data_IF_872732757203
#
_entry.id   IF_872732757203
#
_cell.length_a   1.000
_cell.length_b   1.000
_cell.length_c   1.000
_cell.angle_alpha   90.00
_cell.angle_beta   90.00
_cell.angle_gamma   90.00
#
_symmetry.space_group_name_H-M   'P 1'
#
loop_
_entity.id
_entity.type
_entity.pdbx_description
1 polymer ?
#
# COMPACT_ATOMS: atom_id res chain seq x y z
N UNK A 1 -67.54 9.33 40.78
CA UNK A 1 -66.94 9.19 41.91
C UNK A 1 -66.08 7.59 42.40
N UNK A 2 -65.17 7.75 43.02
CA UNK A 2 -63.65 6.58 43.14
C UNK A 2 -62.96 6.16 42.44
N UNK A 3 -61.47 7.25 41.97
CA UNK A 3 -60.21 6.18 42.19
C UNK A 3 -59.71 4.93 42.63
N UNK A 4 -59.49 4.30 41.42
CA UNK A 4 -58.41 3.47 42.20
C UNK A 4 -57.19 3.48 41.82
N UNK A 5 -55.93 3.41 42.14
CA UNK A 5 -54.46 3.14 41.63
C UNK A 5 -54.28 2.57 41.05
N UNK A 6 -53.04 3.07 40.25
CA UNK A 6 -52.39 2.08 38.68
C UNK A 6 -51.33 0.82 39.55
N UNK A 7 -50.96 -0.28 39.44
CA UNK A 7 -50.32 -1.33 39.34
C UNK A 7 -48.79 -0.53 39.25
N UNK A 8 -47.60 -0.47 40.06
CA UNK A 8 -46.65 -0.01 40.03
C UNK A 8 -45.45 -0.79 38.86
N UNK A 9 -44.49 -0.31 38.37
CA UNK A 9 -43.81 -0.54 37.35
C UNK A 9 -43.04 -1.76 37.75
N UNK A 10 -43.00 -2.91 37.18
CA UNK A 10 -41.33 -3.66 37.47
C UNK A 10 -40.07 -3.14 37.40
N UNK A 11 -39.37 -3.48 38.69
CA UNK A 11 -38.13 -2.22 38.78
C UNK A 11 -37.33 -2.96 37.11
N UNK A 12 -37.23 -1.66 36.57
CA UNK A 12 -35.87 -1.75 35.53
C UNK A 12 -35.04 -1.02 36.46
N UNK A 13 -33.76 -1.92 37.22
CA UNK A 13 -32.43 -1.92 37.43
C UNK A 13 -32.28 -0.83 36.70
N UNK A 14 -31.82 0.22 36.87
CA UNK A 14 -30.75 1.46 36.08
C UNK A 14 -29.10 0.23 35.89
N UNK A 15 -29.62 0.10 34.80
CA UNK A 15 -27.61 -0.01 33.96
C UNK A 15 -26.98 1.10 34.05
N UNK A 16 -26.18 0.93 34.81
CA UNK A 16 -24.86 1.97 34.58
C UNK A 16 -24.84 2.31 33.13
N UNK A 17 -24.64 3.38 32.65
CA UNK A 17 -24.87 4.04 31.59
C UNK A 17 -23.48 3.67 31.03
N UNK A 18 -22.86 2.42 30.31
CA UNK A 18 -21.78 1.94 29.99
C UNK A 18 -21.47 3.71 28.98
N UNK A 19 -20.27 4.71 30.23
CA UNK A 19 -20.11 5.56 29.37
C UNK A 19 -18.74 4.41 28.54
N UNK A 20 -18.84 4.93 27.34
CA UNK A 20 -17.71 4.86 26.39
C UNK A 20 -16.36 4.68 27.06
N UNK A 21 -15.38 4.12 26.41
CA UNK A 21 -14.33 4.25 26.51
C UNK A 21 -13.98 5.54 26.20
N UNK A 22 -13.44 6.15 26.94
CA UNK A 22 -12.64 7.64 26.59
C UNK A 22 -12.24 7.88 25.20
N UNK A 23 -12.81 8.11 24.31
CA UNK A 23 -12.27 7.99 23.07
C UNK A 23 -11.81 9.88 23.20
N UNK A 24 -10.66 9.82 23.71
CA UNK A 24 -9.38 10.27 23.52
C UNK A 24 -9.22 9.85 21.93
N UNK A 25 -9.73 10.09 21.22
CA UNK A 25 -9.51 10.22 19.80
C UNK A 25 -8.17 10.77 20.18
N UNK A 26 -6.70 9.92 19.76
CA UNK A 26 -6.00 10.29 18.85
C UNK A 26 -6.87 11.80 18.31
N UNK A 27 -6.14 12.62 17.95
CA UNK A 27 -6.60 14.42 17.84
C UNK A 27 -4.94 14.67 17.61
N UNK A 28 -4.38 13.73 16.66
CA UNK A 28 -3.02 13.78 15.64
C UNK A 28 -3.99 14.13 14.66
N UNK A 29 -3.76 15.45 13.88
CA UNK A 29 -4.16 16.03 12.86
C UNK A 29 -3.40 14.60 11.63
N UNK A 30 -4.57 14.06 10.57
CA UNK A 30 -4.06 13.09 9.71
C UNK A 30 -2.64 13.97 9.41
N UNK A 31 -1.28 13.06 9.41
CA UNK A 31 0.02 13.29 9.63
C UNK A 31 -0.16 14.30 7.90
N UNK A 32 0.33 15.10 8.12
CA UNK A 32 0.19 16.42 6.61
C UNK A 32 1.50 16.75 6.30
N UNK A 33 1.63 15.41 5.45
CA UNK A 33 2.88 14.73 4.92
C UNK A 33 3.33 16.21 3.70
N UNK A 34 4.02 16.94 4.42
CA UNK A 34 4.49 18.08 3.62
C UNK A 34 5.27 17.61 2.26
N UNK A 35 4.70 18.29 1.44
CA UNK A 35 5.70 17.60 0.18
C UNK A 35 6.95 18.19 0.31
N UNK A 36 8.25 17.29 -0.02
CA UNK A 36 9.40 17.41 0.42
C UNK A 36 10.01 18.44 -0.27
N UNK A 37 10.62 19.33 0.25
CA UNK A 37 11.29 20.37 -0.44
C UNK A 37 12.53 19.72 -0.58
N UNK A 38 13.05 19.85 -1.75
CA UNK A 38 13.91 18.83 -2.32
C UNK A 38 15.44 19.08 -1.93
N UNK A 39 15.70 20.08 -1.14
CA UNK A 39 17.03 19.98 -0.74
C UNK A 39 17.65 19.43 0.69
N UNK A 40 16.80 18.69 1.26
CA UNK A 40 16.80 18.00 2.90
C UNK A 40 16.23 16.75 2.98
N UNK A 41 15.31 16.24 1.93
CA UNK A 41 14.82 15.42 2.23
C UNK A 41 16.01 13.92 2.41
N UNK A 42 15.62 13.01 3.83
CA UNK A 42 16.14 12.26 4.02
C UNK A 42 16.52 11.03 2.92
N UNK A 43 16.97 9.76 3.44
CA UNK A 43 17.26 8.55 2.25
C UNK A 43 16.01 8.26 1.74
N UNK A 44 15.20 7.90 2.73
CA UNK A 44 14.27 6.87 3.06
C UNK A 44 12.75 8.22 2.29
N UNK A 45 12.79 9.01 2.60
CA UNK A 45 11.81 10.21 1.72
C UNK A 45 12.30 10.63 0.83
N UNK A 46 13.57 10.59 0.11
CA UNK A 46 13.69 10.46 -1.22
C UNK A 46 13.36 9.04 -2.31
N UNK A 47 13.79 7.80 -1.13
CA UNK A 47 13.16 6.68 -2.04
C UNK A 47 11.87 6.77 -2.00
N UNK A 48 10.72 6.84 -0.93
CA UNK A 48 9.15 7.63 -1.61
C UNK A 48 9.13 8.13 -2.75
N UNK A 49 9.60 9.63 -2.54
CA UNK A 49 9.85 10.23 -3.90
C UNK A 49 10.23 9.91 -5.46
N UNK A 50 10.90 9.21 -5.28
CA UNK A 50 11.59 7.98 -6.81
C UNK A 50 10.46 6.96 -6.70
N UNK A 51 9.95 6.54 -6.11
CA UNK A 51 9.00 5.22 -5.97
C UNK A 51 7.71 5.97 -7.31
N UNK A 52 7.00 7.10 -6.15
CA UNK A 52 5.98 8.09 -6.72
C UNK A 52 6.16 8.83 -7.96
N UNK A 53 7.16 9.38 -8.21
CA UNK A 53 7.93 9.39 -9.95
C UNK A 53 8.30 8.51 -10.92
N UNK A 54 8.85 7.44 -10.48
CA UNK A 54 9.08 6.44 -11.12
C UNK A 54 7.43 6.00 -12.00
N UNK A 55 6.21 5.69 -11.00
CA UNK A 55 5.36 5.78 -11.29
C UNK A 55 4.65 6.26 -12.28
N UNK A 56 4.55 7.76 -11.57
CA UNK A 56 3.78 8.63 -12.46
C UNK A 56 4.88 8.92 -13.64
N UNK A 57 5.80 8.95 -14.04
CA UNK A 57 6.58 9.04 -15.40
C UNK A 57 6.47 7.77 -16.32
N UNK A 58 5.62 6.64 -16.24
CA UNK A 58 4.88 5.92 -16.93
C UNK A 58 3.37 5.83 -17.08
N UNK A 59 2.49 6.35 -15.93
CA UNK A 59 1.19 6.55 -16.01
C UNK A 59 0.82 7.65 -16.85
N UNK A 60 -0.01 7.95 -17.40
CA UNK A 60 -1.36 8.71 -18.18
C UNK A 60 -0.40 9.08 -19.43
N UNK A 61 0.41 8.55 -20.16
CA UNK A 61 0.57 8.28 -21.51
C UNK A 61 -0.70 7.70 -22.30
N UNK A 62 -1.28 6.80 -21.24
CA UNK A 62 -2.68 6.12 -22.17
C UNK A 62 -3.50 6.62 -21.18
N UNK A 63 -5.03 6.55 -21.53
CA UNK A 63 -5.85 6.44 -20.69
C UNK A 63 -5.87 7.81 -19.13
N UNK A 64 -5.85 7.34 -17.91
CA UNK A 64 -5.98 7.11 -16.49
C UNK A 64 -4.85 7.82 -16.08
N UNK A 65 -4.53 8.63 -15.59
CA UNK A 65 -3.19 9.43 -15.00
C UNK A 65 -2.56 8.72 -13.99
N UNK A 66 -3.54 8.39 -13.33
CA UNK A 66 -3.65 7.32 -11.58
C UNK A 66 -3.19 6.01 -11.86
N UNK A 67 -3.41 5.63 -13.06
CA UNK A 67 -3.13 4.15 -12.86
C UNK A 67 -1.88 3.82 -14.33
N UNK A 68 -1.84 2.73 -14.27
CA UNK A 68 -0.69 2.20 -15.61
C UNK A 68 -1.70 1.03 -16.08
N UNK A 69 -1.81 1.33 -17.55
CA UNK A 69 -2.38 0.48 -18.26
C UNK A 69 -1.13 -0.62 -18.50
N UNK A 70 -1.53 -1.58 -19.41
CA UNK A 70 -1.02 -2.72 -19.78
C UNK A 70 0.48 -2.66 -20.42
N UNK A 71 0.14 -1.74 -21.59
CA UNK A 71 1.49 -0.86 -22.25
C UNK A 71 1.98 -0.48 -21.28
N UNK A 72 2.33 0.70 -20.59
CA UNK A 72 3.17 1.19 -19.24
C UNK A 72 3.49 0.66 -18.53
N UNK A 73 2.58 -0.25 -18.09
CA UNK A 73 3.21 -1.27 -17.28
C UNK A 73 3.85 -2.48 -17.64
N UNK A 74 4.35 -2.78 -19.18
CA UNK A 74 5.06 -3.25 -19.51
C UNK A 74 6.41 -2.54 -19.78
N UNK A 75 6.12 -1.29 -20.07
CA UNK A 75 7.36 -0.33 -20.52
C UNK A 75 8.01 0.08 -19.36
N UNK A 76 7.55 0.46 -17.96
CA UNK A 76 7.99 0.69 -16.70
C UNK A 76 8.66 -0.70 -16.66
N UNK A 77 8.37 -2.20 -16.57
CA UNK A 77 8.74 -3.34 -15.57
C UNK A 77 10.03 -3.36 -17.33
N UNK A 78 10.60 -3.07 -18.27
CA UNK A 78 11.04 -3.09 -19.44
C UNK A 78 12.43 -2.35 -19.05
N UNK A 79 12.22 -0.73 -18.63
CA UNK A 79 13.20 -0.31 -18.44
C UNK A 79 14.00 0.13 -17.13
N UNK A 80 12.78 0.26 -15.95
CA UNK A 80 13.10 -0.05 -14.49
C UNK A 80 13.72 -1.43 -13.80
N UNK A 81 12.91 -2.30 -14.64
CA UNK A 81 12.99 -3.45 -13.27
C UNK A 81 13.68 -4.60 -14.71
N UNK A 82 14.22 -4.39 -16.08
CA UNK A 82 14.55 -5.15 -17.20
C UNK A 82 16.01 -6.35 -16.56
N UNK A 83 16.67 -5.69 -16.23
CA UNK A 83 18.01 -6.41 -15.05
C UNK A 83 17.36 -7.42 -14.16
N UNK A 84 16.67 -7.24 -13.31
CA UNK A 84 15.68 -8.06 -11.93
C UNK A 84 14.67 -9.19 -12.78
N UNK A 85 13.88 -8.86 -13.95
CA UNK A 85 12.57 -9.89 -14.26
C UNK A 85 13.38 -10.61 -15.23
N UNK A 86 14.73 -10.47 -16.06
CA UNK A 86 15.11 -11.49 -17.16
C UNK A 86 13.89 -11.39 -18.07
N UNK A 87 13.94 -10.24 -19.10
CA UNK A 87 13.58 -10.27 -20.38
C UNK A 87 11.86 -10.27 -20.09
N UNK A 88 11.23 -9.12 -19.67
CA UNK A 88 10.09 -8.54 -19.56
C UNK A 88 9.57 -8.65 -20.77
N UNK A 89 10.35 -8.32 -21.74
CA UNK A 89 9.79 -8.18 -23.21
C UNK A 89 9.01 -9.01 -23.76
N UNK A 90 8.36 -10.52 -23.00
CA UNK A 90 7.53 -11.28 -23.57
C UNK A 90 6.26 -11.06 -22.97
N UNK A 91 5.44 -10.94 -23.67
CA UNK A 91 3.73 -10.60 -23.35
C UNK A 91 3.55 -11.29 -22.05
N UNK A 92 3.59 -12.53 -22.33
CA UNK A 92 2.95 -13.53 -21.38
C UNK A 92 4.24 -13.36 -19.82
N UNK A 93 4.89 -13.18 -19.84
CA UNK A 93 5.36 -12.44 -18.62
C UNK A 93 4.60 -10.96 -18.07
N UNK A 94 4.39 -10.21 -18.90
CA UNK A 94 3.76 -9.17 -18.64
C UNK A 94 2.67 -9.28 -17.99
N UNK A 95 2.09 -10.08 -18.57
CA UNK A 95 0.36 -10.68 -18.64
C UNK A 95 0.08 -11.04 -16.93
N UNK A 96 1.10 -12.15 -17.44
CA UNK A 96 1.18 -12.87 -16.08
C UNK A 96 1.35 -11.78 -14.58
N UNK A 97 2.30 -11.00 -14.64
CA UNK A 97 2.77 -9.89 -13.87
C UNK A 97 1.24 -8.43 -13.42
N UNK A 98 0.61 -8.64 -14.85
CA UNK A 98 -0.66 -7.94 -14.89
C UNK A 98 -1.60 -8.28 -13.73
N UNK A 99 -2.01 -9.37 -14.49
CA UNK A 99 -2.66 -10.56 -13.34
C UNK A 99 -2.18 -10.42 -11.73
N UNK A 100 -1.05 -11.02 -11.52
CA UNK A 100 -0.56 -11.01 -10.14
C UNK A 100 -0.82 -9.48 -9.66
N UNK A 101 -1.15 -8.27 -10.30
CA UNK A 101 -1.09 -7.12 -9.80
C UNK A 101 -2.16 -6.58 -9.57
N UNK A 102 -3.08 -6.49 -10.77
CA UNK A 102 -4.48 -5.86 -10.92
C UNK A 102 -5.47 -6.74 -10.02
N UNK A 103 -6.11 -6.73 -8.90
CA UNK A 103 -5.98 -7.26 -7.60
C UNK A 103 -7.81 -6.98 -7.79
N UNK A 104 -8.03 -5.80 -8.31
CA UNK A 104 -9.53 -5.36 -8.71
C UNK A 104 -10.03 -5.69 -10.06
N UNK A 105 -9.38 -6.46 -11.30
CA UNK A 105 -9.64 -7.02 -12.17
C UNK A 105 -10.25 -5.94 -13.55
N UNK A 106 -9.58 -4.48 -12.85
CA UNK A 106 -9.95 -3.81 -13.66
C UNK A 106 -9.30 -3.05 -15.42
N UNK A 107 -7.91 -4.08 -15.36
CA UNK A 107 -7.15 -4.31 -16.36
C UNK A 107 -5.92 -3.21 -15.96
N UNK A 108 -6.11 -2.48 -15.56
CA UNK A 108 -5.35 -1.08 -14.88
C UNK A 108 -4.52 -1.30 -13.49
N UNK A 109 -3.43 -1.03 -13.49
CA UNK A 109 -2.30 -0.97 -11.81
C UNK A 109 -2.58 0.35 -11.09
N UNK A 110 -3.30 0.45 -10.06
CA UNK A 110 -3.40 1.68 -9.42
C UNK A 110 -1.75 1.51 -8.73
N UNK A 111 -1.58 2.55 -7.83
CA UNK A 111 -0.34 3.16 -7.05
C UNK A 111 -0.11 2.19 -6.18
N UNK A 112 -1.04 1.65 -5.36
CA UNK A 112 -1.50 1.15 -4.03
C UNK A 112 -0.85 -0.62 -4.56
N UNK A 113 -1.67 -1.15 -5.77
CA UNK A 113 -0.79 -2.24 -6.18
C UNK A 113 0.40 -2.30 -7.08
N UNK A 114 1.04 -0.84 -7.20
CA UNK A 114 2.55 -0.76 -7.64
C UNK A 114 3.48 -1.22 -6.69
N UNK A 115 2.87 -0.30 -5.47
CA UNK A 115 3.81 -0.59 -4.27
C UNK A 115 3.67 -1.70 -3.44
N UNK A 116 3.09 -2.86 -3.42
CA UNK A 116 2.40 -4.21 -3.21
C UNK A 116 3.29 -4.92 -4.21
N UNK A 117 3.99 -4.53 -5.34
CA UNK A 117 4.76 -5.21 -6.41
C UNK A 117 6.04 -5.07 -5.93
N UNK A 118 6.34 -3.53 -5.60
CA UNK A 118 7.73 -2.97 -4.91
C UNK A 118 7.99 -3.44 -3.56
N UNK A 119 7.22 -3.65 -3.13
CA UNK A 119 7.16 -4.35 -1.60
C UNK A 119 7.77 -5.95 -1.74
N UNK A 120 6.90 -6.42 -2.16
CA UNK A 120 7.43 -8.13 -2.53
C UNK A 120 8.57 -8.11 -3.20
N UNK A 121 9.05 -7.54 -4.08
CA UNK A 121 10.03 -7.52 -5.06
C UNK A 121 11.22 -7.24 -3.89
N UNK A 122 10.99 -6.53 -2.79
CA UNK A 122 12.48 -5.66 -1.80
C UNK A 122 12.47 -6.71 -0.98
N UNK A 123 11.23 -7.34 -0.68
CA UNK A 123 11.00 -8.66 0.56
C UNK A 123 11.87 -9.73 -0.16
N UNK A 124 11.97 -10.21 -1.40
CA UNK A 124 12.45 -11.38 -2.15
C UNK A 124 13.91 -11.27 -2.26
N UNK A 125 14.61 -9.66 -2.70
CA UNK A 125 15.93 -9.32 -2.52
C UNK A 125 16.32 -9.38 -1.15
N UNK A 126 15.30 -8.74 -0.25
CA UNK A 126 16.15 -8.93 1.32
C UNK A 126 16.22 -10.19 1.64
N UNK A 127 15.56 -11.69 1.00
CA UNK A 127 15.70 -13.02 1.37
C UNK A 127 17.21 -13.31 0.61
N UNK A 128 17.26 -12.87 -0.37
CA UNK A 128 18.63 -13.18 -1.15
C UNK A 128 19.65 -12.53 -0.66
N UNK A 129 19.94 -11.44 0.05
CA UNK A 129 20.84 -10.49 0.36
C UNK A 129 20.93 -11.36 2.09
N UNK A 130 20.11 -11.79 2.66
CA UNK A 130 20.42 -12.76 4.04
C UNK A 130 21.07 -14.07 3.28
N UNK A 131 20.95 -14.53 2.61
CA UNK A 131 21.13 -15.87 2.54
C UNK A 131 22.60 -15.88 1.59
N UNK A 132 22.91 -14.96 1.11
CA UNK A 132 24.20 -14.40 0.63
C UNK A 132 25.53 -14.67 1.59
N UNK A 133 24.65 -13.72 2.46
CA UNK A 133 26.01 -12.82 3.84
C UNK A 133 25.87 -13.91 4.83
N UNK A 134 25.05 -15.03 4.61
CA UNK A 134 25.17 -16.46 5.42
C UNK A 134 26.25 -17.86 4.53
N UNK A 135 27.23 -17.48 3.92
CA UNK A 135 27.84 -18.09 3.96
C UNK A 135 29.52 -18.01 4.28
N UNK A 136 29.83 -19.01 5.25
CA UNK A 136 30.90 -18.87 5.96
C UNK A 136 32.08 -18.47 4.91
N UNK A 137 32.62 -17.50 5.63
CA UNK A 137 33.63 -17.46 5.09
C UNK A 137 35.04 -18.49 4.58
N UNK A 138 34.88 -19.04 3.71
CA UNK A 138 36.33 -20.12 3.63
C UNK A 138 37.76 -19.65 3.75
N UNK A 139 38.02 -19.74 4.86
CA UNK A 139 39.38 -19.55 5.25
C UNK A 139 40.31 -20.31 4.74
N UNK A 140 40.97 -19.55 4.16
CA UNK A 140 42.00 -20.17 3.57
C UNK A 140 43.55 -20.50 4.25
#
# INVERSE_FOLDING_TARGET
MYLRRPPHPPHQSLLPSLSAPDQQAINHPPLRMSLPNSENASTLENAMQLMIQTFHKYSGNEGDKYTLSRAELKEMLTAELGNYLGNAQDKEAVDKVMGDLDSNNDGEVDFTEFIILVGALTVACNDFFLEYNDKPEKKK
#
